data_IF_598911292710
#
_entry.id   IF_598911292710
#
_cell.length_a   1.000
_cell.length_b   1.000
_cell.length_c   1.000
_cell.angle_alpha   90.00
_cell.angle_beta   90.00
_cell.angle_gamma   90.00
#
_symmetry.space_group_name_H-M   'P 1'
#
loop_
_entity.id
_entity.type
_entity.pdbx_description
1 polymer ?
#
# COMPACT_ATOMS: atom_id res chain seq x y z
N UNK A 1 -2.90 -16.24 21.67
CA UNK A 1 -2.47 -17.47 20.93
C UNK A 1 -3.53 -17.02 19.82
N UNK A 2 -2.66 -17.16 19.12
CA UNK A 2 -3.33 -16.63 17.07
C UNK A 2 -5.01 -17.21 16.93
N UNK A 3 -5.49 -16.45 16.64
CA UNK A 3 -7.05 -16.71 16.75
C UNK A 3 -7.38 -16.88 15.11
N UNK A 4 -8.19 -17.77 14.39
CA UNK A 4 -8.21 -18.66 13.34
C UNK A 4 -9.35 -19.23 13.15
N UNK A 5 -10.16 -18.96 11.38
CA UNK A 5 -10.84 -19.77 10.95
C UNK A 5 -10.51 -19.93 10.03
N UNK A 6 -10.71 -21.53 9.12
CA UNK A 6 -10.49 -21.74 7.56
C UNK A 6 -9.19 -21.07 7.22
N UNK A 7 -8.06 -21.15 8.05
CA UNK A 7 -7.15 -20.54 7.69
C UNK A 7 -5.80 -21.13 9.14
N UNK A 8 -4.57 -21.83 8.27
CA UNK A 8 -3.62 -22.14 9.32
C UNK A 8 -2.47 -21.92 9.08
N UNK A 9 -1.40 -21.08 9.34
CA UNK A 9 0.08 -21.11 9.44
C UNK A 9 0.28 -22.07 8.92
N UNK A 10 1.66 -21.98 8.03
CA UNK A 10 2.14 -23.14 7.85
C UNK A 10 4.18 -22.38 7.92
N UNK A 11 3.99 -21.06 7.82
CA UNK A 11 5.75 -20.66 8.07
C UNK A 11 5.67 -18.89 8.86
N UNK A 12 6.58 -18.48 9.34
CA UNK A 12 7.04 -17.73 9.72
C UNK A 12 8.52 -17.29 9.48
N UNK A 13 8.85 -16.02 9.45
CA UNK A 13 10.05 -15.29 9.06
C UNK A 13 9.50 -13.88 9.94
N UNK A 14 10.68 -13.52 11.01
CA UNK A 14 10.67 -12.50 11.63
C UNK A 14 11.70 -11.64 10.88
N UNK A 15 11.31 -11.05 9.56
CA UNK A 15 11.36 -9.79 9.46
C UNK A 15 12.06 -8.25 9.72
N UNK A 16 12.17 -7.86 11.44
CA UNK A 16 11.78 -7.08 12.08
C UNK A 16 13.42 -6.80 13.06
N UNK A 17 14.07 -8.13 13.21
CA UNK A 17 14.81 -8.07 14.47
C UNK A 17 13.99 -7.71 15.83
N UNK A 18 13.21 -8.80 16.53
CA UNK A 18 12.51 -8.50 17.71
C UNK A 18 13.16 -7.47 18.90
N UNK A 19 14.40 -7.56 18.72
CA UNK A 19 15.51 -6.88 19.69
C UNK A 19 14.93 -5.04 19.80
N UNK A 20 14.11 -4.26 18.68
CA UNK A 20 13.73 -3.30 18.30
C UNK A 20 12.13 -2.93 18.89
N UNK A 21 11.48 -4.19 18.24
CA UNK A 21 9.75 -4.13 19.09
C UNK A 21 9.81 -4.38 20.35
N UNK A 22 10.80 -4.94 21.39
CA UNK A 22 10.24 -4.58 22.92
C UNK A 22 9.79 -3.74 23.47
N UNK A 23 10.78 -2.50 22.81
CA UNK A 23 9.94 -1.39 23.85
C UNK A 23 9.08 -0.26 22.79
N UNK A 24 8.55 -0.86 21.74
CA UNK A 24 7.65 -0.06 21.05
C UNK A 24 6.14 -0.12 20.99
N UNK A 25 5.77 0.86 21.99
CA UNK A 25 4.03 1.08 22.03
C UNK A 25 3.67 1.38 20.36
N UNK A 26 3.42 0.22 19.76
CA UNK A 26 2.42 0.51 18.64
C UNK A 26 1.53 1.22 18.53
N UNK A 27 1.13 2.53 18.87
CA UNK A 27 -0.25 2.65 19.57
C UNK A 27 0.52 4.33 18.12
N UNK A 28 1.66 4.39 18.04
CA UNK A 28 2.35 5.39 17.06
C UNK A 28 2.53 4.84 15.87
N UNK A 29 1.90 5.19 14.42
CA UNK A 29 2.59 4.79 13.72
C UNK A 29 4.06 4.94 13.28
N UNK A 30 5.19 5.32 14.38
CA UNK A 30 6.60 6.37 14.08
C UNK A 30 7.24 4.91 15.08
N UNK A 31 6.20 4.12 15.65
CA UNK A 31 7.13 2.93 16.40
C UNK A 31 6.95 1.55 16.03
N UNK A 32 6.26 1.71 14.55
CA UNK A 32 6.32 0.45 13.67
C UNK A 32 7.21 0.46 12.96
N UNK A 33 8.26 -0.59 13.54
CA UNK A 33 9.45 -0.50 12.64
C UNK A 33 9.37 -1.80 11.27
N UNK A 34 8.34 -2.96 10.84
CA UNK A 34 8.28 -3.27 10.58
C UNK A 34 7.32 -3.76 9.20
N UNK A 35 7.25 -4.34 8.59
CA UNK A 35 7.06 -3.99 6.81
C UNK A 35 5.65 -3.54 6.74
N UNK A 36 6.20 -3.33 5.27
CA UNK A 36 5.22 -2.34 4.67
C UNK A 36 4.79 -2.60 3.54
N UNK A 37 5.69 -3.77 2.72
CA UNK A 37 5.09 -4.25 1.67
C UNK A 37 5.44 -5.86 1.43
N UNK A 38 4.81 -6.77 0.75
CA UNK A 38 5.05 -7.80 0.40
C UNK A 38 4.69 -8.00 -0.74
N UNK A 39 5.41 -8.53 -1.44
CA UNK A 39 4.91 -9.29 -2.96
C UNK A 39 6.43 -10.71 -3.28
N UNK A 40 5.09 -11.58 -3.87
CA UNK A 40 5.83 -13.12 -4.28
C UNK A 40 6.39 -13.51 -5.86
N UNK A 41 7.35 -13.54 -6.26
CA UNK A 41 7.79 -13.83 -7.67
C UNK A 41 8.80 -15.06 -7.34
N UNK A 42 8.34 -15.99 -8.16
CA UNK A 42 8.96 -17.43 -8.44
C UNK A 42 9.82 -18.12 -7.20
N UNK A 43 9.11 -18.15 -6.21
CA UNK A 43 8.61 -18.26 -4.63
C UNK A 43 9.82 -17.73 -3.86
N UNK A 44 10.11 -16.03 -4.31
CA UNK A 44 11.06 -15.30 -3.17
C UNK A 44 10.55 -14.32 -2.86
N UNK A 45 10.13 -14.37 -1.24
CA UNK A 45 9.25 -13.01 -1.16
C UNK A 45 10.04 -11.49 -1.03
N UNK A 46 9.66 -10.62 -1.21
CA UNK A 46 10.50 -9.20 -1.43
C UNK A 46 9.57 -8.65 -0.38
N UNK A 47 10.08 -8.12 0.88
CA UNK A 47 9.12 -7.58 1.64
C UNK A 47 9.86 -5.99 2.45
N UNK A 48 9.45 -5.13 1.41
CA UNK A 48 9.67 -3.03 2.02
C UNK A 48 9.01 -3.49 3.43
N UNK A 49 10.02 -2.55 4.22
CA UNK A 49 10.41 -2.37 5.95
C UNK A 49 9.83 -0.70 6.37
N UNK A 50 9.30 -0.18 6.78
CA UNK A 50 8.41 1.25 7.21
C UNK A 50 9.80 1.69 7.96
N UNK A 51 11.15 1.02 8.19
CA UNK A 51 11.77 1.39 9.41
C UNK A 51 13.53 1.18 8.96
N UNK A 52 14.05 2.78 8.76
CA UNK A 52 16.04 2.36 8.74
C UNK A 52 16.03 0.93 10.27
N UNK A 53 17.14 0.60 10.05
CA UNK A 53 18.34 0.46 8.98
C UNK A 53 17.63 -0.48 7.79
N UNK A 54 16.44 -1.17 7.84
CA UNK A 54 16.28 -2.70 7.36
C UNK A 54 15.51 -1.73 6.43
N UNK A 55 16.07 -2.10 4.92
CA UNK A 55 15.10 -1.62 3.78
C UNK A 55 14.20 -2.80 2.95
N UNK A 56 14.82 -3.42 1.96
CA UNK A 56 13.77 -3.98 1.92
C UNK A 56 14.74 -5.92 1.75
N UNK A 57 14.15 -6.81 2.65
CA UNK A 57 14.49 -8.06 2.76
C UNK A 57 13.90 -8.60 1.93
N UNK A 58 15.09 -9.63 1.21
CA UNK A 58 14.69 -10.91 -0.32
C UNK A 58 14.58 -12.66 0.76
N UNK A 59 13.81 -12.64 0.40
CA UNK A 59 13.41 -14.32 1.38
C UNK A 59 13.25 -15.50 0.42
N UNK A 60 13.68 -16.57 0.40
CA UNK A 60 13.38 -17.93 -0.01
C UNK A 60 12.47 -18.28 0.31
N UNK A 61 11.43 -18.69 -0.26
CA UNK A 61 10.02 -19.10 1.01
C UNK A 61 9.59 -20.58 -0.27
N UNK A 62 10.47 -20.92 -1.05
CA UNK A 62 9.54 -22.54 -1.38
C UNK A 62 10.22 -23.73 -1.09
N UNK A 63 10.69 -23.22 0.73
CA UNK A 63 9.91 -24.22 1.50
C UNK A 63 8.86 -23.47 2.51
N UNK A 64 7.85 -23.30 2.48
CA UNK A 64 7.10 -22.36 3.83
C UNK A 64 7.25 -22.77 5.00
N UNK A 65 7.82 -23.74 5.28
CA UNK A 65 8.08 -24.30 6.85
C UNK A 65 9.68 -23.48 7.27
N UNK A 66 10.48 -23.36 6.19
CA UNK A 66 11.91 -23.38 6.50
C UNK A 66 12.41 -22.09 6.19
N UNK A 67 11.32 -20.43 5.57
CA UNK A 67 12.00 -19.78 4.68
C UNK A 67 13.60 -19.48 5.23
N UNK A 68 13.90 -18.80 4.23
CA UNK A 68 15.51 -18.12 4.59
C UNK A 68 15.62 -16.68 3.45
N UNK A 69 15.96 -16.17 4.63
CA UNK A 69 16.90 -14.63 3.99
C UNK A 69 17.90 -14.92 3.32
N UNK A 70 17.87 -14.49 1.98
CA UNK A 70 18.83 -14.25 1.18
C UNK A 70 19.81 -13.16 0.95
N UNK A 71 19.10 -11.76 1.15
CA UNK A 71 19.26 -10.89 1.01
C UNK A 71 18.59 -9.47 1.75
N UNK A 72 19.23 -8.54 2.53
CA UNK A 72 18.86 -7.73 2.94
C UNK A 72 19.65 -6.09 2.33
N UNK A 73 18.73 -5.11 1.87
CA UNK A 73 19.33 -3.89 1.65
C UNK A 73 18.59 -2.75 2.74
N UNK A 74 19.70 -1.93 3.24
CA UNK A 74 19.30 -1.24 4.28
C UNK A 74 19.26 0.49 3.77
N UNK A 75 18.48 0.74 4.36
CA UNK A 75 18.45 1.79 3.98
C UNK A 75 19.21 3.53 5.06
N UNK A 76 19.04 4.92 4.91
CA UNK A 76 19.79 6.00 5.76
C UNK A 76 18.65 6.31 6.76
N UNK A 77 19.22 7.00 7.91
CA UNK A 77 18.12 7.28 8.94
C UNK A 77 17.13 8.72 8.38
N UNK A 78 16.18 8.88 8.74
CA UNK A 78 15.58 9.54 8.65
C UNK A 78 14.55 9.20 6.67
N UNK A 79 15.12 7.74 6.30
CA UNK A 79 14.57 7.26 5.32
C UNK A 79 13.43 6.27 5.51
N UNK A 80 12.44 6.07 4.36
CA UNK A 80 12.19 4.50 4.23
C UNK A 80 11.58 4.10 3.03
N UNK A 81 11.69 2.59 2.70
CA UNK A 81 11.65 1.77 1.75
C UNK A 81 10.61 1.14 1.72
N UNK A 82 9.62 1.28 2.07
CA UNK A 82 8.41 0.28 2.51
C UNK A 82 7.50 -0.35 1.52
N UNK A 83 7.69 0.20 0.15
CA UNK A 83 7.06 -0.43 -0.81
C UNK A 83 8.45 -1.22 -1.98
N UNK A 84 7.20 -2.23 -2.26
CA UNK A 84 8.40 -2.73 -3.87
C UNK A 84 7.39 -3.71 -4.47
N UNK A 85 7.99 -3.21 -5.97
CA UNK A 85 7.31 -4.53 -6.98
C UNK A 85 8.82 -5.13 -7.18
N UNK A 86 8.61 -5.89 -8.27
CA UNK A 86 8.89 -7.56 -8.94
C UNK A 86 8.64 -7.68 -10.36
N UNK A 87 8.71 -7.55 -10.66
CA UNK A 87 8.95 -8.10 -13.00
C UNK A 87 10.29 -8.88 -13.04
N UNK A 88 9.88 -10.34 -13.70
CA UNK A 88 11.36 -10.83 -14.55
C UNK A 88 12.17 -10.14 -13.23
N UNK A 89 13.41 -9.86 -13.77
CA UNK A 89 15.00 -9.85 -13.38
C UNK A 89 15.07 -8.26 -12.50
N UNK A 90 13.82 -7.15 -12.83
CA UNK A 90 13.68 -6.39 -12.11
C UNK A 90 12.86 -5.88 -11.12
N UNK A 91 13.53 -5.25 -10.12
CA UNK A 91 12.97 -4.88 -8.32
C UNK A 91 12.85 -3.42 -8.68
N UNK A 92 12.03 -2.97 -7.80
CA UNK A 92 12.18 -1.30 -7.44
C UNK A 92 11.44 -1.48 -6.29
N UNK A 93 11.81 -0.24 -5.54
CA UNK A 93 11.83 0.41 -4.53
C UNK A 93 11.25 1.30 -4.40
N UNK A 94 10.59 2.04 -3.48
CA UNK A 94 10.37 3.47 -3.28
C UNK A 94 11.33 3.71 -2.10
N UNK A 95 11.86 5.20 -2.55
CA UNK A 95 12.90 5.87 -1.68
C UNK A 95 11.79 7.00 -1.10
N UNK A 96 11.81 7.23 0.70
CA UNK A 96 10.60 8.43 0.89
C UNK A 96 11.96 8.91 1.93
N UNK A 97 11.98 10.12 2.14
CA UNK A 97 12.52 11.19 3.22
C UNK A 97 11.15 11.38 4.38
N UNK A 98 11.25 10.83 5.14
CA UNK A 98 10.05 10.89 6.36
C UNK A 98 10.00 12.33 6.63
N UNK A 99 8.51 12.64 6.74
CA UNK A 99 8.13 13.67 7.45
C UNK A 99 8.56 14.64 8.56
N UNK A 100 8.61 16.01 9.18
CA UNK A 100 9.59 16.20 10.18
C UNK A 100 8.74 15.39 11.73
N UNK A 101 7.42 15.15 11.49
CA UNK A 101 6.74 14.29 12.92
C UNK A 101 7.34 13.31 13.10
N UNK A 102 7.95 12.31 11.94
CA UNK A 102 7.99 11.23 11.87
C UNK A 102 9.88 10.70 12.09
N UNK A 103 10.28 11.85 11.51
CA UNK A 103 11.80 11.68 11.75
C UNK A 103 12.65 11.41 13.20
N UNK A 104 11.59 11.97 14.32
CA UNK A 104 12.10 11.45 15.83
C UNK A 104 13.20 11.93 15.95
N UNK A 105 14.05 13.17 15.48
CA UNK A 105 15.51 13.54 15.48
C UNK A 105 16.31 12.92 14.51
N UNK A 106 15.75 11.95 13.88
CA UNK A 106 16.99 11.09 12.51
C UNK A 106 16.87 12.58 11.59
N UNK A 107 17.87 12.15 11.19
CA UNK A 107 18.42 13.57 10.02
C UNK A 107 18.71 12.15 8.60
N UNK A 108 18.29 12.72 7.22
CA UNK A 108 18.76 11.78 6.27
C UNK A 108 20.07 12.48 5.67
N UNK A 109 21.01 11.44 4.93
CA UNK A 109 22.17 12.13 4.72
C UNK A 109 22.33 13.01 3.65
N UNK A 110 22.61 14.54 3.81
CA UNK A 110 23.11 15.56 2.65
C UNK A 110 23.24 14.99 1.54
N UNK A 111 22.11 15.60 0.50
CA UNK A 111 21.77 15.46 -0.86
C UNK A 111 21.15 14.34 -0.94
N UNK A 112 20.35 13.35 -0.30
CA UNK A 112 20.16 12.56 -0.34
C UNK A 112 18.27 12.65 -0.56
N UNK A 113 17.71 12.27 -1.97
CA UNK A 113 16.36 12.96 -2.57
C UNK A 113 15.63 11.60 -2.71
N UNK A 114 14.12 11.87 -2.06
CA UNK A 114 13.47 10.93 -2.71
C UNK A 114 13.08 10.41 -3.92
N UNK A 115 12.37 9.56 -4.48
CA UNK A 115 11.74 8.60 -5.43
C UNK A 115 11.95 7.46 -5.80
N UNK A 116 12.34 6.99 -5.96
CA UNK A 116 12.69 5.23 -6.53
C UNK A 116 14.39 4.15 -6.50
N UNK A 117 14.16 3.23 -6.41
CA UNK A 117 15.67 2.14 -6.41
C UNK A 117 15.06 1.50 -7.02
N UNK A 118 15.74 1.14 -8.32
CA UNK A 118 15.66 0.12 -9.57
C UNK A 118 16.93 -0.86 -9.31
N UNK A 119 16.84 -1.80 -9.18
CA UNK A 119 17.97 -3.29 -8.82
C UNK A 119 17.62 -4.28 -10.18
N UNK A 120 18.29 -4.65 -10.50
CA UNK A 120 19.26 -6.47 -10.92
C UNK A 120 18.55 -7.10 -9.55
N UNK A 121 17.77 -8.38 -10.22
CA UNK A 121 18.09 -9.50 -9.36
C UNK A 121 17.98 -10.46 -9.76
N UNK A 122 18.70 -10.83 -10.73
CA UNK A 122 18.40 -11.75 -11.75
C UNK A 122 19.51 -13.16 -10.81
N UNK A 123 20.24 -12.51 -9.63
CA UNK A 123 20.63 -12.91 -8.60
C UNK A 123 19.97 -13.16 -7.06
N UNK A 124 18.72 -12.86 -6.45
CA UNK A 124 18.21 -12.43 -5.66
C UNK A 124 19.16 -12.94 -4.11
N UNK A 125 20.12 -13.50 -3.97
CA UNK A 125 20.94 -13.39 -3.05
C UNK A 125 21.98 -12.23 -3.26
N UNK A 126 21.86 -11.73 -4.24
CA UNK A 126 22.79 -10.52 -4.47
C UNK A 126 22.25 -9.34 -5.15
N UNK A 127 21.42 -8.79 -5.11
CA UNK A 127 21.10 -7.88 -5.83
C UNK A 127 21.54 -6.36 -6.01
N UNK A 128 21.51 -5.89 -7.41
CA UNK A 128 22.77 -5.04 -7.78
C UNK A 128 22.05 -3.53 -8.36
N UNK A 129 21.98 -2.81 -7.61
CA UNK A 129 21.44 -1.06 -7.79
C UNK A 129 21.67 -0.68 -9.67
N UNK A 130 20.77 -0.66 -10.07
CA UNK A 130 20.86 0.00 -11.49
C UNK A 130 21.19 1.36 -11.28
N UNK A 131 19.77 1.59 -10.93
CA UNK A 131 20.18 3.68 -10.55
C UNK A 131 19.24 3.81 -9.42
N UNK A 132 19.00 5.28 -9.29
CA UNK A 132 17.69 6.12 -8.54
C UNK A 132 17.16 7.06 -9.69
N UNK A 133 16.26 6.77 -9.75
CA UNK A 133 15.12 8.08 -10.05
C UNK A 133 15.12 8.88 -8.88
N UNK A 134 14.77 10.27 -8.68
CA UNK A 134 14.69 11.39 -7.97
C UNK A 134 13.19 12.47 -8.12
N UNK A 135 12.66 12.69 -7.09
CA UNK A 135 11.86 13.97 -7.66
C UNK A 135 12.41 15.07 -7.07
N UNK A 136 11.77 15.81 -7.93
CA UNK A 136 12.27 17.40 -8.33
C UNK A 136 12.09 18.29 -6.43
N UNK A 137 11.61 17.42 -6.11
CA UNK A 137 10.52 18.22 -4.37
C UNK A 137 11.71 18.94 -3.62
N UNK A 138 10.86 20.83 -3.04
CA UNK A 138 11.99 21.13 -2.52
C UNK A 138 11.67 20.76 -0.67
N UNK A 139 12.48 21.83 0.04
CA UNK A 139 13.04 21.30 1.20
C UNK A 139 11.75 21.65 2.55
N UNK A 140 10.81 22.24 1.91
CA UNK A 140 9.55 23.04 2.46
C UNK A 140 8.67 22.09 2.33
N UNK A 141 8.64 20.41 2.19
CA UNK A 141 7.64 19.66 2.29
C UNK A 141 6.81 19.57 3.92
N UNK A 142 5.62 19.60 4.22
CA UNK A 142 5.58 19.66 5.50
C UNK A 142 4.98 17.95 5.82
N UNK A 143 5.11 16.87 4.57
CA UNK A 143 5.03 15.35 4.47
C UNK A 143 6.07 14.93 4.18
N UNK A 144 6.02 13.71 4.17
CA UNK A 144 6.99 12.46 3.44
C UNK A 144 7.22 13.33 1.84
N UNK A 145 8.60 13.07 0.95
CA UNK A 145 9.04 13.61 0.05
C UNK A 145 9.54 11.77 -0.52
N UNK A 146 9.75 12.02 -1.88
CA UNK A 146 9.58 11.17 -2.58
C UNK A 146 8.76 10.52 -3.35
N UNK A 147 8.67 9.43 -3.31
CA UNK A 147 7.38 8.30 -4.31
C UNK A 147 7.05 7.40 -2.66
N UNK A 148 5.99 7.57 -2.35
CA UNK A 148 5.17 6.85 -1.40
C UNK A 148 4.75 5.58 -2.08
N UNK A 149 3.97 5.16 -2.67
CA UNK A 149 3.17 4.10 -3.41
C UNK A 149 3.39 3.98 -5.34
N UNK A 150 3.13 2.60 -5.29
CA UNK A 150 3.69 2.76 -7.07
C UNK A 150 2.96 1.17 -7.41
N UNK A 151 2.58 1.25 -8.37
CA UNK A 151 2.61 -0.26 -9.73
C UNK A 151 3.57 -0.34 -10.62
N UNK A 152 4.30 -1.61 -10.99
CA UNK A 152 5.01 -1.58 -11.99
C UNK A 152 4.68 -2.95 -12.74
N UNK A 153 4.46 -2.69 -14.20
CA UNK A 153 4.17 -3.93 -14.91
C UNK A 153 5.26 -4.88 -15.65
N UNK A 154 6.34 -4.33 -15.56
CA UNK A 154 7.97 -4.86 -15.92
C UNK A 154 8.13 -3.39 -16.82
N UNK A 155 7.30 -2.59 -17.57
CA UNK A 155 8.00 -1.59 -18.35
C UNK A 155 7.92 -0.51 -17.51
N UNK A 156 6.43 0.00 -17.39
CA UNK A 156 6.40 1.29 -16.70
C UNK A 156 5.85 0.73 -15.67
N UNK A 157 6.70 2.18 -14.59
CA UNK A 157 5.63 2.17 -13.17
C UNK A 157 4.95 3.51 -13.04
N UNK A 158 3.61 3.04 -12.52
CA UNK A 158 3.01 4.22 -12.32
C UNK A 158 2.65 4.73 -10.68
N UNK A 159 3.41 5.71 -10.28
CA UNK A 159 3.86 5.99 -9.00
C UNK A 159 3.01 7.30 -8.54
N UNK A 160 2.92 7.38 -7.27
CA UNK A 160 2.55 8.80 -6.46
C UNK A 160 3.91 9.38 -6.05
N UNK A 161 4.52 10.18 -6.83
CA UNK A 161 5.87 11.23 -6.39
C UNK A 161 5.06 12.63 -5.47
N UNK A 162 6.49 13.17 -4.73
CA UNK A 162 5.87 14.58 -4.47
C UNK A 162 6.77 15.25 -6.07
N UNK A 163 6.09 16.47 -6.27
CA UNK A 163 6.83 17.14 -7.60
C UNK A 163 7.31 18.78 -7.05
N UNK A 164 7.86 18.99 -7.41
CA UNK A 164 8.37 20.67 -7.17
C UNK A 164 6.95 21.58 -7.78
N UNK A 165 6.60 22.46 -7.20
CA UNK A 165 5.24 23.31 -7.66
C UNK A 165 4.29 22.32 -7.70
N UNK A 166 3.67 21.34 -6.78
CA UNK A 166 2.41 20.82 -6.79
C UNK A 166 2.37 20.25 -5.04
N UNK A 167 1.02 20.41 -4.97
CA UNK A 167 0.29 20.28 -3.67
C UNK A 167 0.58 18.71 -3.31
N UNK A 168 1.15 17.93 -2.19
CA UNK A 168 1.40 16.76 -1.89
C UNK A 168 1.65 15.30 -3.68
N UNK A 169 1.18 14.62 -3.14
CA UNK A 169 1.24 13.44 -4.54
C UNK A 169 0.51 13.75 -5.59
N UNK A 170 1.37 13.51 -6.32
CA UNK A 170 0.64 13.10 -8.28
C UNK A 170 0.60 11.98 -8.48
N UNK A 171 -0.05 11.70 -9.59
CA UNK A 171 0.22 10.75 -10.62
C UNK A 171 1.40 11.14 -11.55
N UNK A 172 1.58 9.87 -11.60
CA UNK A 172 3.35 9.84 -12.82
C UNK A 172 3.31 8.60 -13.40
N UNK A 173 4.17 8.65 -14.63
CA UNK A 173 4.03 7.35 -15.65
C UNK A 173 5.46 7.58 -15.86
N UNK A 174 6.31 6.84 -15.36
CA UNK A 174 7.63 6.46 -15.94
C UNK A 174 7.77 4.87 -16.19
N UNK A 175 8.68 5.06 -18.01
CA UNK A 175 9.22 4.08 -19.00
C UNK A 175 10.11 3.42 -18.11
N UNK A 176 10.43 2.36 -18.12
CA UNK A 176 11.62 1.56 -17.14
C UNK A 176 12.28 0.90 -18.65
N UNK A 177 11.53 1.13 -19.53
CA UNK A 177 12.30 0.01 -20.75
C UNK A 177 13.95 0.24 -21.00
N UNK A 178 14.38 1.11 -20.60
CA UNK A 178 16.10 1.34 -20.40
C UNK A 178 16.10 1.46 -18.30
N UNK A 179 15.85 0.39 -17.64
CA UNK A 179 16.16 0.33 -15.93
C UNK A 179 16.69 1.60 -15.88
N UNK A 180 18.34 1.72 -16.38
CA UNK A 180 19.22 2.61 -16.00
C UNK A 180 19.23 4.04 -16.34
N UNK A 181 18.32 4.50 -16.96
CA UNK A 181 17.20 5.39 -17.50
C UNK A 181 15.84 5.70 -17.78
N UNK A 182 15.11 5.82 -16.31
CA UNK A 182 13.95 5.89 -16.50
C UNK A 182 13.48 7.22 -16.76
N UNK A 183 12.65 7.32 -17.89
CA UNK A 183 11.90 8.81 -18.69
C UNK A 183 10.19 8.29 -18.15
N UNK A 184 10.12 10.00 -17.72
CA UNK A 184 8.57 10.35 -17.87
C UNK A 184 8.05 10.50 -18.59
N UNK A 185 7.32 9.80 -19.15
CA UNK A 185 6.50 9.53 -19.98
C UNK A 185 5.12 10.73 -19.63
N UNK A 186 4.11 10.38 -18.88
CA UNK A 186 3.30 11.43 -18.47
C UNK A 186 2.55 11.96 -17.09
N UNK A 187 2.05 12.89 -16.52
CA UNK A 187 1.71 12.72 -15.61
C UNK A 187 0.26 13.78 -15.43
N UNK A 188 -0.65 12.80 -14.25
CA UNK A 188 -1.85 13.40 -14.04
C UNK A 188 -1.67 14.22 -12.65
N UNK A 189 -2.67 15.26 -11.96
CA UNK A 189 -3.05 15.61 -10.16
C UNK A 189 -4.65 16.14 -10.33
N UNK A 190 -4.70 16.17 -9.56
CA UNK A 190 -6.29 16.58 -9.00
C UNK A 190 -6.13 18.47 -9.67
N UNK A 191 -7.37 19.07 -10.21
CA UNK A 191 -7.49 20.23 -10.26
C UNK A 191 -6.91 20.92 -8.35
N UNK A 192 -6.48 22.06 -8.69
CA UNK A 192 -5.97 22.46 -7.73
C UNK A 192 -4.20 22.01 -7.00
N UNK A 193 -4.03 20.94 -7.25
CA UNK A 193 -2.53 20.48 -6.52
C UNK A 193 -1.61 21.59 -7.59
N UNK A 194 -1.93 22.04 -8.79
CA UNK A 194 -0.61 22.74 -9.72
C UNK A 194 -0.62 24.08 -8.69
N UNK A 195 0.05 24.51 -7.90
CA UNK A 195 0.35 25.24 -7.47
C UNK A 195 1.30 26.45 -7.94
N UNK A 196 2.33 25.83 -8.88
CA UNK A 196 3.41 26.86 -9.75
C UNK A 196 2.49 27.50 -10.90
N UNK A 197 1.94 26.41 -11.19
CA UNK A 197 0.63 26.84 -12.45
C UNK A 197 -0.59 28.21 -11.75
N UNK A 198 -0.66 28.36 -10.52
CA UNK A 198 -1.18 29.24 -10.48
C UNK A 198 -3.01 29.01 -9.68
N UNK A 199 -3.36 27.34 -9.65
CA UNK A 199 -3.97 26.52 -8.79
C UNK A 199 -4.64 26.81 -7.46
N UNK A 200 -5.54 26.70 -7.03
CA UNK A 200 -6.02 27.33 -6.13
C UNK A 200 -6.43 25.71 -5.58
N UNK A 201 -6.30 25.08 -4.42
CA UNK A 201 -7.42 23.78 -3.97
C UNK A 201 -8.40 24.25 -3.56
N UNK A 202 -9.59 23.51 -4.23
CA UNK A 202 -11.30 23.66 -3.96
C UNK A 202 -11.55 22.72 -3.21
N UNK A 203 -10.79 21.95 -2.78
CA UNK A 203 -11.38 20.71 -1.68
C UNK A 203 -10.96 21.68 -0.40
N UNK A 204 -12.03 21.58 0.86
CA UNK A 204 -11.81 21.70 2.29
C UNK A 204 -11.25 20.71 2.70
N UNK A 205 -10.07 20.88 4.01
CA UNK A 205 -9.38 20.17 4.96
C UNK A 205 -8.08 19.24 4.73
N UNK A 206 -8.27 18.38 4.20
CA UNK A 206 -6.49 17.65 4.12
C UNK A 206 -6.39 16.72 2.70
N UNK A 207 -4.79 17.01 2.34
CA UNK A 207 -4.72 16.75 1.33
C UNK A 207 -5.21 15.80 0.47
N UNK A 208 -6.05 15.83 -1.07
CA UNK A 208 -6.10 15.55 -2.10
C UNK A 208 -4.83 15.27 -2.77
N UNK A 209 -4.28 13.99 -2.37
CA UNK A 209 -2.81 13.85 -2.94
C UNK A 209 -3.35 12.04 -3.73
N UNK A 210 -2.75 11.98 -4.25
CA UNK A 210 -2.18 10.66 -4.83
C UNK A 210 -1.75 9.97 -3.99
N UNK A 211 -2.24 8.23 -3.81
CA UNK A 211 -1.54 7.23 -3.02
C UNK A 211 -1.35 6.00 -4.10
N UNK A 212 -2.07 5.33 -4.78
CA UNK A 212 -1.71 4.18 -4.91
C UNK A 212 -2.59 3.96 -6.68
N UNK A 213 -1.87 4.60 -7.71
CA UNK A 213 -2.08 4.04 -9.31
C UNK A 213 -2.17 2.47 -9.59
N UNK A 214 -2.62 1.69 -9.95
CA UNK A 214 -3.12 0.42 -10.03
C UNK A 214 -3.75 0.30 -11.27
N UNK A 215 -3.18 -0.26 -12.18
CA UNK A 215 -2.87 -0.40 -13.80
C UNK A 215 -4.07 -1.50 -14.39
N UNK A 216 -4.94 -1.40 -15.05
CA UNK A 216 -5.42 -2.62 -15.53
C UNK A 216 -5.37 -2.29 -16.82
N UNK A 217 -5.51 -2.63 -17.74
CA UNK A 217 -5.49 -2.75 -19.09
C UNK A 217 -4.83 -0.76 -19.70
N UNK A 218 -5.68 -0.09 -20.30
CA UNK A 218 -5.36 1.33 -20.60
C UNK A 218 -6.33 1.91 -19.41
N UNK A 219 -6.73 1.75 -17.93
CA UNK A 219 -7.09 2.35 -17.14
C UNK A 219 -5.65 2.94 -16.30
N UNK A 220 -6.00 3.65 -15.27
CA UNK A 220 -5.57 3.14 -13.77
C UNK A 220 -6.88 3.66 -12.67
N UNK A 221 -6.99 3.05 -12.47
CA UNK A 221 -7.98 3.04 -10.68
C UNK A 221 -6.85 3.50 -9.46
N UNK A 222 -7.06 4.82 -9.20
CA UNK A 222 -6.16 5.35 -8.14
C UNK A 222 -7.41 5.73 -7.03
N UNK A 223 -6.15 5.36 -5.99
CA UNK A 223 -6.75 6.30 -4.51
C UNK A 223 -6.75 7.92 -4.16
N UNK A 224 -7.16 8.61 -3.99
CA UNK A 224 -6.50 9.92 -3.93
C UNK A 224 -6.87 10.29 -2.54
N UNK A 225 -6.18 9.48 -1.84
CA UNK A 225 -6.52 9.81 -0.10
C UNK A 225 -7.92 10.80 0.16
N UNK A 226 -8.01 11.73 0.81
CA UNK A 226 -9.58 11.90 0.54
C UNK A 226 -10.21 12.58 -0.15
N UNK A 227 -9.45 12.56 -1.56
CA UNK A 227 -10.14 12.95 -3.02
C UNK A 227 -10.75 11.96 -3.51
N UNK A 228 -10.81 10.48 -2.31
CA UNK A 228 -11.49 9.23 -2.82
C UNK A 228 -10.76 8.42 -3.75
N UNK A 229 -11.71 7.96 -4.46
CA UNK A 229 -11.43 7.23 -5.77
C UNK A 229 -11.59 8.20 -7.05
N UNK A 230 -10.27 7.74 -7.97
CA UNK A 230 -10.05 8.61 -8.89
C UNK A 230 -9.67 7.51 -10.37
N UNK A 231 -10.58 7.35 -11.18
CA UNK A 231 -10.40 6.28 -13.05
C UNK A 231 -9.88 7.32 -13.75
N UNK A 232 -8.57 6.86 -14.25
CA UNK A 232 -7.75 7.96 -15.45
C UNK A 232 -8.10 6.92 -16.92
N UNK A 233 -7.91 7.39 -17.79
CA UNK A 233 -7.54 6.96 -18.90
C UNK A 233 -6.24 7.36 -19.40
N UNK A 234 -5.26 6.00 -19.54
CA UNK A 234 -4.16 6.04 -20.34
C UNK A 234 -3.81 5.43 -22.01
N UNK A 235 -4.90 5.49 -22.76
CA UNK A 235 -4.87 5.22 -24.10
C UNK A 235 -3.52 5.90 -24.53
N UNK A 236 -3.58 7.23 -24.28
CA UNK A 236 -1.98 8.16 -24.71
C UNK A 236 -1.51 8.40 -22.98
N UNK A 237 -0.25 7.46 -22.91
CA UNK A 237 0.00 6.99 -21.33
C UNK A 237 0.63 8.52 -20.97
N UNK A 238 1.04 9.75 -22.26
CA UNK A 238 1.92 11.06 -22.08
C UNK A 238 1.04 12.12 -21.63
N UNK A 239 -0.62 11.39 -22.40
CA UNK A 239 -1.65 12.36 -21.63
C UNK A 239 -3.03 12.06 -20.49
N UNK A 240 -2.26 11.33 -19.89
CA UNK A 240 -3.85 11.00 -19.10
C UNK A 240 -4.96 11.97 -18.55
N UNK A 241 -6.14 10.79 -18.93
CA UNK A 241 -6.99 11.99 -19.06
C UNK A 241 -8.12 11.17 -17.69
N UNK A 242 -9.27 12.09 -16.71
CA UNK A 242 -9.90 11.77 -15.96
C UNK A 242 -11.09 11.06 -16.60
N UNK A 243 -11.73 9.85 -16.38
CA UNK A 243 -12.63 9.57 -16.46
C UNK A 243 -14.07 9.82 -15.78
N UNK A 244 -13.73 9.53 -14.65
CA UNK A 244 -14.16 10.32 -13.25
C UNK A 244 -13.69 9.78 -11.65
N UNK A 245 -14.23 10.35 -10.96
CA UNK A 245 -13.99 10.38 -9.43
C UNK A 245 -14.89 10.06 -8.57
N UNK A 246 -14.93 9.86 -7.54
CA UNK A 246 -15.92 9.39 -6.83
C UNK A 246 -15.19 9.72 -5.04
N UNK A 247 -15.59 11.03 -4.73
CA UNK A 247 -15.52 11.49 -3.46
C UNK A 247 -16.45 11.23 -2.08
N UNK A 248 -16.28 10.63 -1.42
CA UNK A 248 -16.80 10.57 0.07
C UNK A 248 -16.19 10.89 1.58
N UNK A 249 -15.87 12.03 1.38
CA UNK A 249 -14.79 12.69 2.29
C UNK A 249 -15.18 14.32 2.28
N UNK A 250 -16.17 14.57 3.20
CA UNK A 250 -16.61 14.23 3.90
C UNK A 250 -18.07 13.12 3.14
N UNK A 251 -18.58 12.44 4.37
CA UNK A 251 -18.92 12.45 5.71
C UNK A 251 -18.12 11.20 6.33
N UNK A 252 -17.05 10.72 5.24
CA UNK A 252 -16.18 9.54 5.92
C UNK A 252 -14.68 10.27 6.15
N UNK A 253 -13.72 10.04 7.09
CA UNK A 253 -13.23 11.08 7.55
C UNK A 253 -11.88 10.23 6.69
N UNK A 254 -11.82 8.86 6.35
CA UNK A 254 -10.57 8.31 6.35
C UNK A 254 -9.94 8.07 4.89
N UNK A 255 -8.69 8.40 4.64
CA UNK A 255 -8.39 8.42 3.10
C UNK A 255 -8.25 7.07 2.87
N UNK A 256 -8.82 7.48 1.31
CA UNK A 256 -9.06 6.20 0.50
C UNK A 256 -7.61 5.28 0.31
N UNK A 257 -7.38 4.15 0.36
CA UNK A 257 -5.96 3.40 0.19
C UNK A 257 -5.63 2.75 -0.56
N UNK A 258 -6.56 1.95 -1.20
CA UNK A 258 -6.48 1.31 -2.23
C UNK A 258 -7.58 1.15 -3.22
N UNK A 259 -7.42 1.41 -4.70
CA UNK A 259 -8.78 1.16 -5.70
C UNK A 259 -8.87 0.29 -6.40
N UNK A 260 -9.23 -1.43 -6.62
CA UNK A 260 -8.92 -2.24 -6.61
C UNK A 260 -9.59 -2.91 -7.68
N UNK A 261 -9.26 -2.65 -9.20
CA UNK A 261 -10.95 -3.32 -9.79
C UNK A 261 -10.70 -4.45 -9.60
N UNK A 262 -11.86 -5.44 -9.93
CA UNK A 262 -12.10 -7.18 -9.70
C UNK A 262 -11.92 -7.20 -11.45
N UNK A 263 -10.72 -8.40 -11.55
CA UNK A 263 -10.72 -8.24 -13.18
C UNK A 263 -11.66 -9.34 -14.03
N UNK A 264 -12.56 -9.72 -13.39
CA UNK A 264 -13.90 -10.60 -14.03
C UNK A 264 -15.43 -9.39 -13.62
N UNK A 265 -16.31 -10.25 -14.77
CA UNK A 265 -17.49 -10.00 -13.95
C UNK A 265 -18.40 -10.83 -13.45
N UNK A 266 -18.76 -10.51 -12.04
CA UNK A 266 -20.12 -10.61 -11.52
C UNK A 266 -21.41 -10.35 -12.10
N UNK A 267 -22.91 -11.13 -12.15
CA UNK A 267 -23.27 -10.85 -12.97
C UNK A 267 -24.09 -9.72 -13.85
N UNK A 268 -22.11 -10.30 -14.70
CA UNK A 268 -22.81 -9.60 -15.90
C UNK A 268 -22.08 -7.90 -15.57
N UNK A 269 -21.56 -7.69 -14.52
CA UNK A 269 -21.12 -6.58 -13.66
C UNK A 269 -19.80 -6.02 -13.58
N UNK A 270 -19.38 -4.85 -13.92
CA UNK A 270 -17.50 -4.74 -13.16
C UNK A 270 -17.79 -4.23 -12.05
N UNK A 271 -16.22 -4.54 -11.19
CA UNK A 271 -16.62 -4.24 -9.78
C UNK A 271 -15.72 -3.53 -9.40
N UNK A 272 -15.40 -2.77 -7.93
CA UNK A 272 -13.99 -2.68 -7.51
C UNK A 272 -14.13 -2.80 -6.13
N UNK A 273 -13.23 -3.25 -5.64
CA UNK A 273 -13.54 -3.17 -4.07
C UNK A 273 -12.23 -1.90 -3.67
N UNK A 274 -12.84 -1.26 -2.87
CA UNK A 274 -11.82 -0.08 -2.32
C UNK A 274 -12.41 -0.44 -0.81
N UNK A 275 -10.24 -0.18 -0.46
CA UNK A 275 -10.50 0.29 1.06
C UNK A 275 -9.83 1.61 1.61
N UNK A 276 -10.46 2.05 2.65
CA UNK A 276 -10.01 3.17 3.34
C UNK A 276 -9.03 2.49 4.12
N UNK A 277 -8.00 3.83 5.18
CA UNK A 277 -6.99 3.72 5.54
C UNK A 277 -7.11 4.29 7.36
N UNK A 278 -7.31 3.91 8.09
CA UNK A 278 -7.33 4.99 9.57
C UNK A 278 -6.31 5.51 10.04
N UNK A 279 -5.32 5.59 9.44
CA UNK A 279 -4.17 6.42 10.09
C UNK A 279 -3.52 7.79 10.53
N UNK A 280 -4.85 8.51 10.38
CA UNK A 280 -5.02 9.96 11.32
C UNK A 280 -5.79 9.68 12.35
N UNK A 281 -5.03 10.46 13.73
CA UNK A 281 -6.12 10.77 14.66
C UNK A 281 -6.95 11.88 14.43
N UNK A 282 -8.41 12.13 14.84
CA UNK A 282 -9.61 12.81 14.38
C UNK A 282 -10.01 13.28 15.98
N UNK A 283 -9.11 14.30 16.50
CA UNK A 283 -9.29 14.59 17.61
C UNK A 283 -10.44 15.22 17.92
N UNK A 284 -11.03 16.01 16.99
CA UNK A 284 -11.80 17.14 16.83
C UNK A 284 -13.62 16.83 16.05
N UNK A 285 -13.20 15.34 15.66
CA UNK A 285 -14.36 14.72 15.66
C UNK A 285 -15.28 13.66 16.09
N UNK A 286 -16.76 13.80 16.07
CA UNK A 286 -17.45 12.16 16.57
C UNK A 286 -16.94 10.77 16.54
N UNK A 287 -17.07 10.30 17.01
CA UNK A 287 -16.62 8.89 16.88
C UNK A 287 -17.09 8.25 15.60
N UNK A 288 -15.77 8.33 14.54
CA UNK A 288 -16.04 7.30 13.31
C UNK A 288 -15.83 6.06 13.78
N UNK A 289 -16.91 5.48 12.73
CA UNK A 289 -15.83 3.82 12.40
C UNK A 289 -14.95 3.72 12.33
N UNK A 290 -14.39 2.42 11.98
CA UNK A 290 -12.63 2.33 12.12
C UNK A 290 -12.98 2.38 10.48
N UNK A 291 -11.54 2.48 9.51
CA UNK A 291 -11.83 2.22 7.91
C UNK A 291 -12.05 0.70 7.71
N UNK A 292 -12.91 0.99 6.71
CA UNK A 292 -13.78 -0.13 5.98
C UNK A 292 -13.57 -0.48 4.56
N UNK A 293 -14.65 -1.49 3.89
CA UNK A 293 -13.82 -1.81 2.42
C UNK A 293 -15.55 -1.55 1.82
N UNK A 294 -15.14 -1.08 0.94
CA UNK A 294 -16.29 -0.80 0.01
C UNK A 294 -16.10 -1.15 -1.09
N UNK A 295 -17.66 -1.55 -1.57
CA UNK A 295 -17.94 -2.18 -3.00
C UNK A 295 -18.11 -1.60 -4.10
N UNK A 296 -17.77 -1.00 -5.30
CA UNK A 296 -18.45 -0.21 -5.99
C UNK A 296 -18.40 -0.67 -7.10
N UNK A 297 -19.82 -0.41 -8.13
CA UNK A 297 -20.27 -0.71 -9.32
C UNK A 297 -19.39 0.31 -10.06
N UNK A 298 -18.91 -0.61 -11.33
CA UNK A 298 -18.02 -0.05 -12.06
C UNK A 298 -18.17 0.05 -13.43
N UNK A 299 -19.18 -0.61 -13.74
CA UNK A 299 -20.14 -1.06 -15.24
C UNK A 299 -20.43 -0.50 -15.64
N UNK A 300 -20.52 1.32 -15.25
CA UNK A 300 -20.19 2.30 -16.04
C UNK A 300 -19.40 3.29 -15.67
N UNK A 301 -17.84 3.01 -16.34
CA UNK A 301 -17.08 3.90 -15.35
C UNK A 301 -16.96 5.62 -14.89
N UNK A 302 -17.76 6.32 -15.88
CA UNK A 302 -18.14 7.43 -15.87
C UNK A 302 -19.24 7.94 -14.57
N UNK A 303 -19.83 7.06 -13.90
CA UNK A 303 -20.79 6.95 -13.30
C UNK A 303 -20.48 5.77 -11.65
N UNK A 304 -19.29 5.73 -11.39
CA UNK A 304 -19.18 4.87 -10.33
C UNK A 304 -20.36 4.65 -9.37
N UNK A 305 -20.76 3.70 -8.62
CA UNK A 305 -21.76 3.50 -7.90
C UNK A 305 -20.97 2.82 -6.54
N UNK A 306 -20.82 3.44 -5.26
CA UNK A 306 -20.86 2.30 -4.17
C UNK A 306 -22.00 1.85 -3.56
N UNK A 307 -22.28 0.15 -3.81
CA UNK A 307 -23.53 -0.24 -3.76
C UNK A 307 -23.06 -1.29 -2.27
N UNK A 308 -22.63 -1.49 -1.67
CA UNK A 308 -22.49 -1.89 -0.17
C UNK A 308 -20.76 -2.11 0.74
N UNK A 309 -20.82 -1.92 1.32
CA UNK A 309 -19.74 -1.79 2.59
C UNK A 309 -19.37 -3.15 3.11
N UNK A 310 -18.19 -3.64 3.60
CA UNK A 310 -17.90 -4.41 4.62
C UNK A 310 -17.21 -4.31 6.13
N UNK A 311 -17.50 -4.41 7.20
CA UNK A 311 -16.97 -4.19 8.49
C UNK A 311 -16.59 -5.10 9.26
N UNK A 312 -15.76 -5.19 9.53
CA UNK A 312 -15.53 -6.51 10.63
C UNK A 312 -16.59 -6.95 12.27
N UNK A 313 -17.42 -7.77 12.37
CA UNK A 313 -18.26 -7.90 12.99
C UNK A 313 -18.17 -7.66 14.33
N UNK A 314 -16.90 -8.07 14.81
CA UNK A 314 -16.25 -7.56 16.62
C UNK A 314 -15.81 -6.47 16.73
N UNK A 315 -15.74 -5.39 15.51
CA UNK A 315 -15.32 -4.29 15.60
C UNK A 315 -16.24 -3.54 16.70
N UNK A 316 -15.94 -2.73 17.88
CA UNK A 316 -16.67 -1.84 18.17
C UNK A 316 -17.40 -0.67 17.86
N UNK A 317 -18.76 -0.37 18.33
CA UNK A 317 -19.23 0.60 17.53
C UNK A 317 -18.42 2.34 18.62
N UNK A 318 -17.63 2.33 18.86
CA UNK A 318 -16.82 3.19 19.67
C UNK A 318 -15.66 4.01 18.99
N UNK A 319 -14.86 4.52 19.35
CA UNK A 319 -14.17 5.65 18.91
C UNK A 319 -12.57 4.46 19.12
N UNK A 320 -11.95 4.36 17.63
CA UNK A 320 -11.17 2.86 17.57
C UNK A 320 -9.54 4.13 17.80
N UNK A 321 -8.73 3.26 18.21
CA UNK A 321 -7.19 4.03 18.05
C UNK A 321 -7.02 3.81 16.59
N UNK A 322 -5.87 4.42 15.46
CA UNK A 322 -5.37 4.29 14.68
C UNK A 322 -4.93 3.16 14.53
N UNK A 323 -5.13 2.82 13.18
CA UNK A 323 -4.38 1.72 12.51
C UNK A 323 -5.09 -0.28 13.04
N UNK A 324 -6.64 0.21 13.23
CA UNK A 324 -7.47 -0.72 14.03
C UNK A 324 -7.83 -1.50 12.48
N UNK A 325 -8.76 -0.21 11.45
CA UNK A 325 -9.83 -1.18 10.70
C UNK A 325 -8.65 -1.56 9.28
N UNK A 326 -9.82 -1.48 8.22
CA UNK A 326 -9.20 -1.82 6.81
C UNK A 326 -8.14 -1.21 6.14
N UNK A 327 -6.92 -1.98 5.92
CA UNK A 327 -5.91 -1.29 5.03
C UNK A 327 -5.42 -1.99 3.46
N UNK A 328 -5.67 -3.02 3.73
CA UNK A 328 -4.98 -3.51 2.14
C UNK A 328 -5.20 -4.92 1.78
N UNK A 329 -6.11 -4.75 0.50
CA UNK A 329 -6.63 -6.11 -0.26
C UNK A 329 -5.81 -6.24 -1.00
N UNK A 330 -5.38 -7.91 -1.34
CA UNK A 330 -4.91 -8.65 -2.02
C UNK A 330 -4.97 -8.21 -3.74
N UNK A 331 -3.91 -7.52 -3.67
CA UNK A 331 -3.71 -7.38 -5.42
C UNK A 331 -4.00 -8.33 -6.46
N UNK A 332 -3.65 -9.76 -6.28
CA UNK A 332 -3.47 -10.56 -6.95
C UNK A 332 -5.12 -11.28 -6.89
N UNK A 333 -5.70 -11.20 -7.79
CA UNK A 333 -7.16 -11.33 -7.55
C UNK A 333 -7.95 -12.45 -8.71
N UNK A 334 -7.58 -13.74 -7.66
CA UNK A 334 -7.89 -14.99 -8.58
C UNK A 334 -9.29 -15.62 -8.62
N UNK A 335 -10.01 -15.14 -7.59
CA UNK A 335 -11.69 -15.54 -7.56
C UNK A 335 -12.43 -14.76 -6.69
N UNK A 336 -13.66 -14.93 -6.36
CA UNK A 336 -14.42 -13.90 -5.17
C UNK A 336 -14.08 -13.87 -3.96
N UNK A 337 -13.36 -14.96 -2.92
CA UNK A 337 -12.23 -14.60 -2.35
C UNK A 337 -11.42 -13.53 -2.17
N UNK A 338 -11.36 -12.74 -1.70
CA UNK A 338 -10.50 -11.59 -1.47
C UNK A 338 -10.15 -11.44 -0.38
N UNK A 339 -8.66 -11.78 0.12
CA UNK A 339 -7.49 -11.21 1.13
C UNK A 339 -7.26 -9.80 1.38
N UNK A 340 -7.62 -9.62 2.87
CA UNK A 340 -7.54 -8.20 3.35
C UNK A 340 -6.81 -8.47 4.20
N UNK A 341 -5.71 -7.40 4.19
CA UNK A 341 -5.13 -7.00 6.06
C UNK A 341 -5.85 -5.98 6.42
N UNK A 342 -6.26 -6.17 7.77
CA UNK A 342 -6.74 -5.28 8.65
C UNK A 342 -5.99 -4.84 9.69
N UNK A 343 -5.63 -4.48 9.60
CA UNK A 343 -4.32 -3.61 10.98
C UNK A 343 -4.48 -4.84 11.94
N UNK A 344 -5.46 -4.50 13.29
CA UNK A 344 -5.67 -4.94 14.33
C UNK A 344 -6.33 -6.30 14.41
N UNK A 345 -6.92 -6.76 13.33
CA UNK A 345 -8.07 -7.72 13.41
C UNK A 345 -7.14 -8.67 12.43
N UNK A 346 -5.64 -8.52 11.80
CA UNK A 346 -5.16 -9.31 10.88
C UNK A 346 -5.32 -9.61 9.79
N UNK A 347 -5.84 -10.80 9.33
CA UNK A 347 -6.26 -11.23 7.65
C UNK A 347 -7.98 -11.98 7.78
N UNK A 348 -8.41 -10.83 7.02
CA UNK A 348 -9.70 -11.53 6.25
C UNK A 348 -10.04 -12.02 5.18
N UNK A 349 -10.55 -13.08 4.66
CA UNK A 349 -11.23 -13.63 3.48
C UNK A 349 -12.71 -13.22 3.47
N UNK A 350 -12.67 -11.90 2.11
CA UNK A 350 -13.72 -11.45 1.92
C UNK A 350 -14.65 -11.57 1.10
N UNK A 351 -15.64 -12.36 0.93
CA UNK A 351 -16.69 -13.21 -0.32
C UNK A 351 -17.13 -12.00 -0.97
N UNK A 352 -17.08 -12.13 -2.01
CA UNK A 352 -17.39 -11.01 -3.05
C UNK A 352 -18.49 -11.26 -4.16
N UNK A 353 -18.89 -12.48 -4.26
CA UNK A 353 -19.58 -13.21 -5.13
C UNK A 353 -20.89 -12.80 -4.72
N UNK A 354 -21.55 -12.11 -4.06
CA UNK A 354 -23.11 -11.16 -3.79
C UNK A 354 -22.50 -9.72 -3.33
N UNK A 355 -21.90 -8.32 -4.40
CA UNK A 355 -21.37 -7.63 -4.40
C UNK A 355 -22.34 -6.54 -3.20
N UNK A 356 -23.73 -6.55 -3.06
CA UNK A 356 -24.61 -6.39 -2.36
C UNK A 356 -24.28 -7.06 -0.75
N UNK A 357 -24.05 -7.79 -0.90
CA UNK A 357 -23.95 -8.77 0.99
C UNK A 357 -22.73 -9.21 0.65
N UNK A 358 -21.85 -8.62 1.27
CA UNK A 358 -20.08 -9.35 1.31
C UNK A 358 -19.95 -9.71 2.36
N UNK A 359 -18.99 -10.72 2.67
CA UNK A 359 -19.26 -11.92 3.70
C UNK A 359 -17.94 -12.01 3.77
N UNK A 360 -17.57 -12.43 5.74
CA UNK A 360 -16.39 -12.72 5.53
C UNK A 360 -16.49 -14.42 5.64
N UNK A 361 -15.64 -15.00 5.09
CA UNK A 361 -15.50 -16.45 5.37
C UNK A 361 -14.39 -17.64 5.93
N UNK A 362 -13.09 -16.07 5.99
CA UNK A 362 -12.48 -17.05 6.94
C UNK A 362 -11.24 -15.66 7.60
N UNK A 363 -10.93 -16.55 8.50
CA UNK A 363 -9.32 -14.90 8.64
C UNK A 363 -8.62 -15.57 9.48
N UNK A 364 -7.36 -14.97 9.67
CA UNK A 364 -6.12 -15.10 10.60
C UNK A 364 -6.08 -14.04 11.67
N UNK A 365 -5.38 -13.96 12.72
CA UNK A 365 -5.07 -13.24 13.74
C UNK A 365 -3.50 -13.43 14.12
N UNK A 366 -2.51 -12.86 14.02
CA UNK A 366 -1.00 -13.21 14.89
C UNK A 366 -1.53 -12.87 16.31
N UNK A 367 -0.61 -13.87 16.95
CA UNK A 367 -0.64 -13.55 18.69
C UNK A 367 0.16 -11.89 18.64
N UNK A 368 -0.15 -11.51 19.18
CA UNK A 368 0.20 -10.12 20.14
C UNK A 368 1.48 -10.57 21.09
N UNK A 369 2.44 -10.28 20.36
CA UNK A 369 4.01 -10.38 21.09
C UNK A 369 4.10 -9.09 22.03
N UNK A 370 4.23 -10.17 23.34
CA UNK A 370 5.10 -9.68 23.86
C UNK A 370 5.92 -7.56 23.64
N UNK A 371 5.04 -6.58 24.79
CA UNK A 371 5.02 -4.97 24.76
C UNK A 371 4.83 -4.54 23.75
N UNK A 372 3.78 -5.37 23.01
CA UNK A 372 2.39 -4.47 22.08
C UNK A 372 1.24 -4.89 22.77
N UNK A 373 0.48 -3.56 22.37
CA UNK A 373 -1.00 -3.66 22.78
C UNK A 373 -1.49 -4.72 21.23
N UNK A 374 -1.43 -4.46 20.40
CA UNK A 374 -2.29 -5.36 19.27
C UNK A 374 -1.39 -5.57 17.81
N UNK A 375 -1.96 -6.72 16.63
CA UNK A 375 -1.16 -6.54 15.81
C UNK A 375 -1.46 -5.66 14.94
N UNK A 376 -0.79 -5.65 13.66
CA UNK A 376 -0.78 -4.16 12.72
C UNK A 376 -0.31 -5.11 11.66
N UNK A 377 -1.68 -6.00 11.32
CA UNK A 377 -1.18 -6.40 9.93
C UNK A 377 -1.53 -5.37 8.54
N UNK A 378 -0.31 -5.56 7.80
CA UNK A 378 -0.30 -4.36 6.88
C UNK A 378 -0.36 -4.49 4.97
N UNK A 379 -0.16 -5.57 5.34
CA UNK A 379 -0.27 -6.20 3.88
C UNK A 379 -0.44 -7.68 3.35
N UNK A 380 -0.96 -7.94 2.49
CA UNK A 380 -1.08 -9.33 2.04
C UNK A 380 -0.75 -9.85 0.42
N UNK A 381 -0.34 -10.87 0.25
CA UNK A 381 -0.02 -11.25 -1.19
C UNK A 381 -0.29 -12.99 -1.32
N UNK A 382 -0.64 -13.49 -2.40
CA UNK A 382 -0.83 -14.62 -2.96
C UNK A 382 0.42 -15.26 -3.98
N UNK A 383 0.85 -16.25 -3.71
CA UNK A 383 2.00 -16.87 -4.35
C UNK A 383 0.96 -18.11 -5.51
N UNK A 384 1.81 -18.58 -6.42
CA UNK A 384 1.66 -19.42 -7.80
C UNK A 384 0.87 -21.14 -6.54
N UNK A 385 1.29 -21.14 -5.64
CA UNK A 385 0.68 -22.46 -5.03
C UNK A 385 -0.90 -21.87 -4.50
N UNK A 386 -1.24 -20.68 -3.98
CA UNK A 386 -2.10 -20.38 -2.83
C UNK A 386 -1.73 -19.61 -1.81
N UNK A 387 -0.44 -19.78 -1.71
CA UNK A 387 -0.45 -19.60 -0.08
C UNK A 387 -0.76 -18.08 0.06
N UNK A 388 -1.42 -17.73 1.05
CA UNK A 388 -1.30 -16.43 1.31
C UNK A 388 0.36 -15.79 3.04
N UNK A 389 0.76 -14.59 2.34
CA UNK A 389 1.63 -14.02 3.11
C UNK A 389 1.23 -12.53 3.18
N UNK A 390 1.00 -12.73 4.46
CA UNK A 390 0.47 -12.01 5.79
C UNK A 390 1.73 -10.78 5.98
N UNK A 391 1.92 -9.31 5.89
CA UNK A 391 3.11 -8.91 6.60
C UNK A 391 2.22 -8.05 7.77
N UNK A 392 2.63 -8.43 8.52
CA UNK A 392 2.07 -7.62 9.99
C UNK A 392 3.46 -6.77 10.70
N UNK A 393 3.08 -4.98 10.69
CA UNK A 393 4.29 -4.30 11.32
C UNK A 393 5.06 -4.63 12.64
N UNK A 394 4.26 -5.46 13.51
CA UNK A 394 4.80 -5.82 14.97
C UNK A 394 5.27 -7.62 15.23
N UNK A 395 4.79 -8.37 13.89
CA UNK A 395 5.14 -10.08 13.83
C UNK A 395 6.26 -9.99 13.05
N UNK A 396 5.67 -9.25 11.72
CA UNK A 396 6.72 -10.21 10.45
C UNK A 396 5.98 -10.76 9.87
N UNK A 397 6.09 -11.55 8.74
CA UNK A 397 5.88 -12.25 7.79
C UNK A 397 5.18 -13.46 7.75
N UNK A 398 4.19 -14.00 8.04
CA UNK A 398 3.38 -14.79 8.27
C UNK A 398 3.20 -15.93 6.90
N UNK A 399 2.90 -17.04 6.58
CA UNK A 399 2.62 -17.62 5.77
C UNK A 399 2.02 -18.79 5.87
N UNK A 400 0.52 -18.71 5.10
CA UNK A 400 -0.70 -19.21 5.82
C UNK A 400 -1.07 -20.10 4.52
N UNK A 401 -2.20 -20.86 5.07
CA UNK A 401 -2.47 -22.01 3.72
C UNK A 401 -3.87 -21.80 4.50
N UNK A 402 -5.10 -21.89 3.00
CA UNK A 402 -6.40 -22.01 3.66
C UNK A 402 -6.65 -23.37 3.85
N UNK A 403 -7.72 -23.80 4.43
CA UNK A 403 -8.10 -25.32 4.93
C UNK A 403 -9.35 -25.40 4.86
#
# INVERSE_FOLDING_TARGET
MAKAKGIKEVGYVDVQNHAHAAGMNAVHWHDCAGGGQVVVQNRIAYVGNMRNPQGTQIIDVKDPKNPKLLAELTMPPGTHSHKVRVHGDIMVTNREVLGPHALQGEVPPPGYNGGLSIYDISKPEKPTLITHWETTDGPDAQYARGVHRFDFDGRYAYISPTMDGYLGNIMMILDLKDPSKPEEVGRWWMPGQWIAGGETPTWKGDAHKCHHPLRYGNRLYTSYWQGGLVILDIDDMSKPKLVSGLDWSPPFPWPTHTALRIPFKIDNRDFMVVSDEDVFRQPDHPPYPAAFLWMVDITDEKHPQPISTFQVEDMPNTPQPRMTGCHQPCEIVTGTEIPVAWFAYGLRIIDISKPHALKEVAYYVPDVPPGSERVQSNDVTVDDRGLLYLLDRVRGLHILERT
#
